data_IF_825615121609
#
_entry.id   IF_825615121609
#
_cell.length_a   1.000
_cell.length_b   1.000
_cell.length_c   1.000
_cell.angle_alpha   90.00
_cell.angle_beta   90.00
_cell.angle_gamma   90.00
#
_symmetry.space_group_name_H-M   'P 1'
#
loop_
_entity.id
_entity.type
_entity.pdbx_description
1 polymer ?
#
# COMPACT_ATOMS: atom_id res chain seq x y z
N UNK A 1 23.93 23.03 -5.34
CA UNK A 1 23.79 21.86 -5.46
C UNK A 1 22.78 21.35 -4.07
N UNK A 2 21.63 20.53 -3.93
CA UNK A 2 20.79 20.00 -3.13
C UNK A 2 19.50 19.93 -3.55
N UNK A 3 19.50 18.75 -4.10
CA UNK A 3 18.71 18.61 -4.96
C UNK A 3 17.34 18.42 -3.53
N UNK A 4 16.27 19.35 -3.97
CA UNK A 4 14.78 19.39 -3.25
C UNK A 4 13.89 17.71 -3.33
N UNK A 5 15.04 16.60 -3.20
CA UNK A 5 14.37 15.62 -2.80
C UNK A 5 13.13 16.11 -1.38
N UNK A 6 11.54 16.32 -1.83
CA UNK A 6 10.85 16.10 -0.52
C UNK A 6 10.55 15.27 -0.15
N UNK A 7 10.90 14.99 1.27
CA UNK A 7 10.56 14.23 2.04
C UNK A 7 9.40 14.21 2.87
N UNK A 8 8.82 13.44 3.36
CA UNK A 8 7.29 13.69 3.87
C UNK A 8 7.32 14.09 5.52
N UNK A 9 6.78 15.23 6.09
CA UNK A 9 7.29 15.03 7.76
C UNK A 9 6.40 13.86 8.53
N UNK A 10 6.95 12.96 9.42
CA UNK A 10 6.45 12.25 9.94
C UNK A 10 4.70 12.24 10.19
N UNK A 11 4.55 13.60 10.88
CA UNK A 11 3.07 13.69 10.80
C UNK A 11 1.98 13.68 9.13
N UNK A 12 2.11 14.05 8.32
CA UNK A 12 2.10 14.07 6.99
C UNK A 12 1.85 12.77 6.72
N UNK A 13 3.06 11.35 6.81
CA UNK A 13 3.36 10.60 6.55
C UNK A 13 2.28 9.77 7.15
N UNK A 14 1.74 9.55 8.61
CA UNK A 14 0.84 9.38 9.15
C UNK A 14 -0.31 9.41 8.96
N UNK A 15 -0.37 10.47 8.24
CA UNK A 15 -2.38 11.02 8.12
C UNK A 15 -2.15 10.31 6.71
N UNK A 16 -0.94 10.24 5.51
CA UNK A 16 -1.17 9.54 4.15
C UNK A 16 -1.21 7.93 4.31
N UNK A 17 -0.45 7.47 5.45
CA UNK A 17 -0.59 5.90 5.43
C UNK A 17 -2.50 5.37 6.01
N UNK A 18 -2.70 6.64 6.87
CA UNK A 18 -3.89 6.28 7.05
C UNK A 18 -4.90 6.29 6.12
N UNK A 19 -5.24 7.35 5.45
CA UNK A 19 -6.23 7.23 4.37
C UNK A 19 -5.97 6.24 3.47
N UNK A 20 -4.26 6.03 2.64
CA UNK A 20 -4.20 4.83 2.02
C UNK A 20 -4.27 3.79 2.36
N UNK A 21 -4.20 3.26 3.90
CA UNK A 21 -4.60 2.24 4.14
C UNK A 21 -6.16 1.40 4.02
N UNK A 22 -7.07 2.69 4.68
CA UNK A 22 -8.39 2.70 4.69
C UNK A 22 -9.11 2.04 2.89
N UNK A 23 -8.14 3.24 2.06
CA UNK A 23 -8.53 2.88 0.87
C UNK A 23 -8.10 1.05 0.29
N UNK A 24 -6.75 0.99 0.54
CA UNK A 24 -6.13 -0.28 0.53
C UNK A 24 -6.98 -1.55 1.43
N UNK A 25 -7.47 -1.68 2.67
CA UNK A 25 -8.36 -2.62 3.13
C UNK A 25 -9.82 -2.20 2.21
N UNK A 26 -10.30 -1.56 1.39
CA UNK A 26 -11.67 -1.58 1.09
C UNK A 26 -11.45 -2.91 -0.28
N UNK A 27 -9.92 -2.30 -0.91
CA UNK A 27 -9.79 -3.53 -1.99
C UNK A 27 -8.62 -4.76 -1.98
N UNK A 28 -8.47 -5.01 -0.81
CA UNK A 28 -8.19 -6.11 -0.30
C UNK A 28 -9.31 -7.32 0.41
N UNK A 29 -10.18 -6.55 0.77
CA UNK A 29 -11.46 -7.23 1.59
C UNK A 29 -11.56 -8.45 0.52
N UNK A 30 -11.89 -8.56 -0.60
CA UNK A 30 -12.22 -9.76 -1.61
C UNK A 30 -10.90 -10.52 -1.60
N UNK A 31 -9.85 -9.95 -1.39
CA UNK A 31 -8.78 -10.97 -1.94
C UNK A 31 -8.82 -12.28 -0.35
N UNK A 32 -8.78 -10.98 0.54
CA UNK A 32 -8.86 -11.92 1.65
C UNK A 32 -10.03 -12.51 2.25
N UNK A 33 -11.09 -12.40 1.92
CA UNK A 33 -11.96 -13.56 2.01
C UNK A 33 -11.98 -14.74 1.39
N UNK A 34 -11.42 -14.52 0.28
CA UNK A 34 -11.09 -15.98 -0.31
C UNK A 34 -9.90 -16.62 0.02
N UNK A 35 -8.71 -15.82 0.60
CA UNK A 35 -7.94 -16.76 1.46
C UNK A 35 -8.50 -17.28 2.90
N UNK A 36 -9.14 -16.14 3.68
CA UNK A 36 -9.86 -16.89 4.27
C UNK A 36 -10.57 -18.30 4.16
N UNK A 37 -11.56 -18.30 3.03
CA UNK A 37 -12.32 -19.32 3.42
C UNK A 37 -11.47 -20.90 2.92
N UNK A 38 -9.85 -20.17 2.08
CA UNK A 38 -9.10 -21.12 1.71
C UNK A 38 -8.97 -21.99 3.16
N UNK A 39 -8.16 -20.99 4.21
CA UNK A 39 -7.56 -21.28 5.23
C UNK A 39 -8.50 -21.72 6.28
N UNK A 40 -9.71 -21.74 6.29
CA UNK A 40 -10.67 -22.35 7.36
C UNK A 40 -10.49 -23.54 7.66
N UNK A 41 -10.37 -24.02 6.47
CA UNK A 41 -10.60 -25.86 6.96
C UNK A 41 -8.96 -26.23 6.84
N UNK A 42 -7.80 -25.63 6.53
CA UNK A 42 -6.46 -26.13 7.01
C UNK A 42 -5.56 -25.25 8.06
N UNK A 43 -5.07 -26.68 8.88
CA UNK A 43 -4.18 -25.32 9.88
C UNK A 43 -2.89 -25.73 9.78
N UNK A 44 -2.20 -26.91 9.14
CA UNK A 44 -1.15 -27.22 8.45
C UNK A 44 -0.31 -26.82 7.30
N UNK A 45 -1.22 -26.70 6.22
CA UNK A 45 -1.26 -26.82 4.94
C UNK A 45 -1.43 -25.64 3.93
N UNK A 46 -1.58 -24.49 4.68
CA UNK A 46 -1.92 -23.45 4.31
C UNK A 46 -0.90 -22.58 3.27
N UNK A 47 0.24 -22.75 3.41
CA UNK A 47 1.20 -22.39 2.48
C UNK A 47 1.39 -23.12 1.18
N UNK A 48 0.92 -24.03 1.24
CA UNK A 48 0.89 -24.82 -0.24
C UNK A 48 -0.49 -24.92 -1.01
N UNK A 49 -1.83 -25.21 0.25
CA UNK A 49 -2.71 -25.51 -0.80
C UNK A 49 -3.68 -24.34 -0.88
N UNK A 50 -3.54 -23.30 -0.20
CA UNK A 50 -3.86 -21.77 -0.29
C UNK A 50 -2.74 -20.63 -1.53
N UNK A 51 -1.95 -21.25 -1.73
CA UNK A 51 -0.24 -20.73 -2.27
C UNK A 51 -0.72 -19.66 -3.23
N UNK A 52 -1.93 -20.02 -4.33
CA UNK A 52 -2.69 -19.18 -5.34
C UNK A 52 -2.80 -17.91 -4.70
N UNK A 53 -4.19 -17.66 -3.44
CA UNK A 53 -4.50 -16.83 -2.73
C UNK A 53 -3.77 -15.84 -2.52
N UNK A 54 -2.81 -16.84 -1.40
CA UNK A 54 -1.72 -15.86 -0.57
C UNK A 54 -0.62 -15.12 -1.60
N UNK A 55 -0.54 -15.52 -2.67
CA UNK A 55 0.40 -14.39 -4.20
C UNK A 55 0.14 -12.69 -4.08
N UNK A 56 -1.70 -13.27 -4.76
CA UNK A 56 -2.63 -11.95 -4.62
C UNK A 56 -2.38 -10.84 -3.12
N UNK A 57 -1.83 -11.47 -1.98
CA UNK A 57 -2.50 -10.20 -1.10
C UNK A 57 -0.88 -9.72 -0.77
N UNK A 58 0.16 -10.54 -1.14
CA UNK A 58 1.98 -10.00 -1.19
C UNK A 58 2.45 -8.72 -2.06
N UNK A 59 1.14 -8.36 -2.60
CA UNK A 59 1.73 -6.96 -4.22
C UNK A 59 1.90 -5.75 -3.49
N UNK A 60 3.05 -5.46 -2.88
CA UNK A 60 3.56 -4.13 -2.07
C UNK A 60 4.01 -3.09 -3.18
N UNK A 61 3.48 -3.06 -4.17
CA UNK A 61 3.88 -2.07 -5.57
C UNK A 61 3.06 -0.95 -5.09
N UNK A 62 1.14 -1.10 -4.73
CA UNK A 62 0.50 0.02 -4.33
C UNK A 62 0.96 1.21 -3.46
N UNK A 63 1.57 1.20 -2.82
CA UNK A 63 2.22 2.06 -1.46
C UNK A 63 3.12 2.67 -2.19
N UNK A 64 4.21 2.63 -2.83
CA UNK A 64 5.39 3.01 -3.30
C UNK A 64 4.66 3.74 -4.48
N UNK A 65 4.01 3.52 -5.43
CA UNK A 65 3.30 4.19 -6.36
C UNK A 65 2.96 5.46 -5.96
N UNK A 66 1.53 4.97 -4.69
CA UNK A 66 1.10 6.04 -4.02
C UNK A 66 1.94 7.12 -3.43
N UNK A 67 2.88 6.91 -2.58
CA UNK A 67 4.07 7.55 -2.33
C UNK A 67 4.73 9.07 -2.95
N UNK A 68 4.73 8.09 -4.42
CA UNK A 68 5.16 8.91 -5.68
C UNK A 68 4.76 10.03 -6.19
N UNK A 69 3.10 9.49 -6.26
CA UNK A 69 2.34 10.37 -6.94
C UNK A 69 1.82 11.77 -6.06
N UNK A 70 1.83 11.27 -4.57
CA UNK A 70 1.91 12.49 -3.71
C UNK A 70 3.11 13.33 -3.54
N UNK A 71 4.26 12.79 -3.79
CA UNK A 71 5.49 13.73 -3.76
C UNK A 71 5.77 14.53 -5.40
N UNK A 72 5.17 14.00 -6.18
CA UNK A 72 5.30 15.14 -7.42
C UNK A 72 3.70 15.85 -7.87
N UNK A 73 2.60 15.50 -7.36
CA UNK A 73 1.64 16.65 -6.29
C UNK A 73 1.87 17.57 -5.86
N UNK A 74 2.68 17.35 -4.84
CA UNK A 74 2.81 18.58 -4.36
C UNK A 74 4.52 19.14 -4.48
N UNK A 75 4.91 18.33 -5.68
CA UNK A 75 6.18 19.56 -5.92
C UNK A 75 6.17 20.83 -6.38
N UNK A 76 7.07 21.65 -5.29
CA UNK A 76 6.89 23.39 -5.74
C UNK A 76 7.22 23.99 -6.87
N UNK A 77 6.59 24.65 -7.39
CA UNK A 77 7.38 24.94 -8.91
C UNK A 77 6.48 26.16 -9.17
N UNK A 78 7.42 27.02 -9.18
CA UNK A 78 6.89 28.65 -9.49
C UNK A 78 5.83 29.92 -8.96
N UNK A 79 6.33 29.99 -7.71
CA UNK A 79 5.64 31.55 -7.42
C UNK A 79 7.33 32.08 -7.44
N UNK A 80 6.97 32.73 -8.18
CA UNK A 80 8.36 33.53 -8.72
C UNK A 80 9.37 34.69 -7.98
N UNK A 81 10.25 34.14 -8.29
CA UNK A 81 11.14 35.87 -7.88
C UNK A 81 12.26 36.01 -8.73
#
# INVERSE_FOLDING_TARGET
MSDLSRVMSNREYDTFLKERKAEAFKRCDPIVKEFVECTRNRFLSVAWACRQQNRNIMSDESLAKAEKEYLDRTRPGSKGF
#
